data_IF_947838755448
#
_entry.id   IF_947838755448
#
_cell.length_a   1.000
_cell.length_b   1.000
_cell.length_c   1.000
_cell.angle_alpha   90.00
_cell.angle_beta   90.00
_cell.angle_gamma   90.00
#
_symmetry.space_group_name_H-M   'P 1'
#
loop_
_entity.id
_entity.type
_entity.pdbx_description
1 polymer ?
#
# COMPACT_ATOMS: atom_id res chain seq x y z
N UNK A 1 7.02 -16.08 32.48
CA UNK A 1 6.58 -16.06 31.49
C UNK A 1 6.47 -15.06 30.44
N UNK A 2 5.74 -14.10 30.96
CA UNK A 2 5.58 -12.86 29.79
C UNK A 2 6.95 -11.66 29.89
N UNK A 3 7.59 -11.95 30.82
CA UNK A 3 9.09 -11.31 30.57
C UNK A 3 9.91 -11.50 29.90
N UNK A 4 10.00 -12.83 29.63
CA UNK A 4 10.30 -13.33 28.64
C UNK A 4 10.39 -13.95 27.21
N UNK A 5 8.82 -14.05 27.22
CA UNK A 5 8.04 -13.63 25.97
C UNK A 5 8.09 -12.10 25.39
N UNK A 6 7.95 -10.82 26.07
CA UNK A 6 8.42 -9.83 25.77
C UNK A 6 10.10 -9.53 25.20
N UNK A 7 10.69 -10.26 25.83
CA UNK A 7 12.25 -10.22 25.62
C UNK A 7 12.23 -11.05 24.40
N UNK A 8 11.84 -11.97 23.92
CA UNK A 8 11.96 -12.89 22.39
C UNK A 8 11.33 -11.99 21.54
N UNK A 9 9.48 -11.53 21.57
CA UNK A 9 9.00 -10.67 20.82
C UNK A 9 9.87 -9.02 20.26
N UNK A 10 10.43 -8.54 21.47
CA UNK A 10 11.53 -7.17 21.43
C UNK A 10 12.72 -8.21 20.51
N UNK A 11 13.38 -9.22 20.56
CA UNK A 11 14.30 -10.42 19.81
C UNK A 11 13.63 -9.40 17.83
N UNK A 12 12.84 -10.32 17.94
CA UNK A 12 11.73 -10.57 16.62
C UNK A 12 11.88 -9.06 16.32
N UNK A 13 10.74 -8.19 16.80
CA UNK A 13 11.08 -6.98 16.02
C UNK A 13 12.41 -6.21 15.84
N UNK A 14 13.57 -6.59 16.45
CA UNK A 14 14.86 -6.18 15.95
C UNK A 14 15.81 -6.77 14.61
N UNK A 15 14.88 -7.89 14.04
CA UNK A 15 15.46 -8.57 13.05
C UNK A 15 14.90 -8.50 11.74
N UNK A 16 13.32 -7.91 12.24
CA UNK A 16 11.98 -7.77 11.31
C UNK A 16 12.77 -6.33 10.29
N UNK A 17 13.18 -5.30 10.51
CA UNK A 17 14.00 -4.33 10.49
C UNK A 17 14.37 -4.56 9.20
N UNK A 18 15.76 -5.87 9.11
CA UNK A 18 16.50 -6.34 8.21
C UNK A 18 15.63 -7.45 7.56
N UNK A 19 14.54 -7.97 7.66
CA UNK A 19 13.59 -8.46 7.15
C UNK A 19 12.98 -7.70 5.58
N UNK A 20 12.79 -6.50 6.15
CA UNK A 20 11.77 -5.56 5.91
C UNK A 20 12.71 -4.65 4.84
N UNK A 21 13.81 -4.44 4.73
CA UNK A 21 15.17 -3.72 3.66
C UNK A 21 15.39 -4.96 2.76
N UNK A 22 15.68 -6.07 2.93
CA UNK A 22 15.91 -7.26 2.02
C UNK A 22 15.03 -7.44 1.00
N UNK A 23 13.28 -7.89 1.55
CA UNK A 23 12.12 -7.73 0.97
C UNK A 23 11.97 -6.39 0.02
N UNK A 24 12.75 -5.30 0.45
CA UNK A 24 11.95 -4.10 -0.22
C UNK A 24 12.97 -3.94 -1.45
N UNK A 25 14.31 -4.18 -0.90
CA UNK A 25 15.83 -3.95 -2.08
C UNK A 25 15.27 -5.27 -3.33
N UNK A 26 14.84 -6.80 -2.80
CA UNK A 26 14.37 -7.15 -4.13
C UNK A 26 13.36 -7.24 -4.45
N UNK A 27 12.17 -6.35 -3.66
CA UNK A 27 11.23 -5.98 -5.11
C UNK A 27 11.70 -4.92 -5.48
N UNK A 28 11.79 -3.77 -4.91
CA UNK A 28 12.87 -2.78 -6.15
C UNK A 28 13.53 -3.01 -6.91
N UNK A 29 14.19 -4.23 -6.84
CA UNK A 29 15.07 -4.70 -8.20
C UNK A 29 14.32 -5.26 -8.84
N UNK A 30 13.50 -6.05 -8.68
CA UNK A 30 12.39 -6.57 -9.81
C UNK A 30 11.46 -5.77 -10.37
N UNK A 31 10.91 -4.77 -9.58
CA UNK A 31 9.94 -3.66 -10.27
C UNK A 31 10.71 -3.08 -11.02
N UNK A 32 12.10 -2.70 -11.08
CA UNK A 32 12.97 -1.88 -11.92
C UNK A 32 13.24 -2.60 -13.16
N UNK A 33 13.81 -3.65 -13.02
CA UNK A 33 13.62 -4.64 -14.22
C UNK A 33 12.12 -4.93 -14.93
N UNK A 34 11.38 -4.57 -14.12
CA UNK A 34 9.79 -5.17 -15.37
C UNK A 34 9.89 -3.70 -16.32
N UNK A 35 9.66 -2.60 -15.11
CA UNK A 35 9.32 -1.32 -15.47
C UNK A 35 10.59 -0.99 -17.00
N UNK A 36 11.46 -1.13 -17.21
CA UNK A 36 12.66 -0.78 -18.01
C UNK A 36 12.14 -0.80 -19.27
N UNK A 37 11.57 -2.62 -19.58
CA UNK A 37 10.97 -3.18 -20.72
C UNK A 37 9.62 -3.02 -20.85
N UNK A 38 8.68 -2.68 -19.70
CA UNK A 38 7.43 -2.22 -19.71
C UNK A 38 6.60 -1.90 -21.19
N UNK A 39 6.92 -0.80 -21.26
CA UNK A 39 6.67 0.45 -22.55
C UNK A 39 6.55 -0.22 -24.10
N UNK A 40 8.29 -0.42 -24.33
CA UNK A 40 8.39 -1.34 -25.19
C UNK A 40 7.19 -2.79 -25.68
N UNK A 41 7.01 -3.33 -24.66
CA UNK A 41 6.42 -4.62 -24.09
C UNK A 41 4.66 -4.38 -24.42
N UNK A 42 4.40 -3.36 -24.09
CA UNK A 42 2.80 -2.80 -24.27
C UNK A 42 2.79 -2.39 -25.36
N UNK A 43 3.60 -2.24 -26.22
CA UNK A 43 3.30 -1.33 -27.62
C UNK A 43 3.48 -1.96 -28.73
N UNK A 44 4.71 -3.73 -28.38
CA UNK A 44 4.46 -4.73 -29.33
C UNK A 44 3.03 -5.14 -29.17
N UNK A 45 2.68 -5.64 -27.54
CA UNK A 45 1.46 -6.38 -27.55
C UNK A 45 0.26 -5.43 -28.73
N UNK A 46 0.10 -4.12 -28.71
CA UNK A 46 -0.52 -3.29 -29.10
C UNK A 46 -0.49 -3.53 -30.27
N UNK A 47 0.88 -3.47 -31.40
CA UNK A 47 1.17 -3.77 -32.60
C UNK A 47 0.84 -5.23 -33.57
N UNK A 48 0.63 -6.18 -31.95
CA UNK A 48 0.64 -7.60 -32.48
C UNK A 48 -0.78 -8.09 -32.31
N UNK A 49 -1.88 -7.34 -31.43
CA UNK A 49 -3.44 -8.09 -31.39
C UNK A 49 -4.19 -7.03 -31.55
N UNK A 50 -3.83 -5.31 -31.81
CA UNK A 50 -4.72 -4.42 -32.21
C UNK A 50 -5.46 -4.36 -31.26
N UNK A 51 -5.49 -5.01 -29.90
CA UNK A 51 -6.37 -5.12 -28.65
C UNK A 51 -6.31 -3.85 -27.79
N UNK A 52 -7.57 -3.00 -28.02
CA UNK A 52 -7.31 -1.97 -26.80
C UNK A 52 -7.33 -2.42 -25.40
N UNK A 53 -8.47 -3.12 -25.23
CA UNK A 53 -8.40 -3.68 -24.01
C UNK A 53 -6.90 -4.30 -22.87
N UNK A 54 -5.99 -5.09 -24.36
CA UNK A 54 -5.25 -6.00 -23.27
C UNK A 54 -4.20 -5.26 -23.11
N UNK A 55 -3.96 -3.68 -24.22
CA UNK A 55 -2.90 -2.52 -24.07
C UNK A 55 -3.21 -2.01 -22.84
N UNK A 56 -5.37 -1.30 -22.63
CA UNK A 56 -4.81 -0.94 -21.52
C UNK A 56 -4.96 -1.66 -20.40
N UNK A 57 -4.90 -2.71 -20.20
CA UNK A 57 -4.82 -3.44 -18.87
C UNK A 57 -3.20 -3.80 -18.75
N UNK A 58 -2.40 -4.55 -19.80
CA UNK A 58 -0.86 -4.09 -19.38
C UNK A 58 -0.56 -2.72 -18.84
N UNK A 59 -1.02 -1.51 -19.48
CA UNK A 59 -0.79 -0.38 -18.74
C UNK A 59 -0.95 0.05 -17.76
N UNK A 60 -2.29 -0.63 -17.39
CA UNK A 60 -2.37 -0.41 -15.99
C UNK A 60 -1.65 -0.98 -15.42
N UNK A 61 -1.35 -2.56 -15.74
CA UNK A 61 -0.59 -3.40 -14.82
C UNK A 61 1.46 -2.26 -14.41
N UNK A 62 1.70 -1.44 -15.67
CA UNK A 62 3.19 -0.84 -15.61
C UNK A 62 2.71 0.63 -14.61
N UNK A 63 1.49 1.39 -14.69
CA UNK A 63 1.10 1.97 -13.79
C UNK A 63 1.25 1.87 -12.43
N UNK A 64 0.34 0.33 -11.90
CA UNK A 64 0.89 -0.44 -10.55
C UNK A 64 2.14 -0.46 -10.32
N UNK A 65 3.19 -1.43 -11.29
CA UNK A 65 4.30 -0.88 -10.79
C UNK A 65 5.14 0.04 -10.75
N UNK A 66 5.28 1.24 -11.36
CA UNK A 66 5.49 2.30 -11.05
C UNK A 66 5.02 3.25 -9.68
N UNK A 67 3.74 2.88 -9.32
CA UNK A 67 3.50 3.79 -7.76
C UNK A 67 4.12 2.46 -7.04
N UNK A 68 4.19 0.88 -7.08
CA UNK A 68 4.49 0.56 -5.84
C UNK A 68 6.39 0.64 -6.16
N UNK A 69 6.92 1.13 -6.98
CA UNK A 69 8.55 1.18 -7.20
C UNK A 69 8.71 2.48 -6.39
N UNK A 70 7.83 3.24 -6.76
CA UNK A 70 8.01 4.95 -6.46
C UNK A 70 7.70 4.36 -4.43
N UNK A 71 6.68 4.15 -4.09
CA UNK A 71 6.59 3.98 -2.87
C UNK A 71 7.55 2.98 -1.84
N UNK A 72 8.25 2.12 -2.39
CA UNK A 72 9.52 1.30 -1.75
C UNK A 72 10.61 1.83 -1.74
N UNK A 73 10.96 3.20 -2.83
CA UNK A 73 11.77 4.26 -2.96
C UNK A 73 11.77 5.13 -1.72
N UNK A 74 10.67 5.69 -1.90
CA UNK A 74 10.59 6.63 -0.64
C UNK A 74 10.37 5.94 0.82
N UNK A 75 10.06 4.38 1.03
CA UNK A 75 10.14 3.71 2.28
C UNK A 75 12.24 3.68 2.23
N UNK A 76 12.82 3.28 1.26
CA UNK A 76 13.97 2.99 1.25
C UNK A 76 15.08 4.14 1.70
N UNK A 77 14.25 5.68 1.00
CA UNK A 77 15.34 6.51 1.59
C UNK A 77 14.72 7.07 3.33
N UNK A 78 13.83 6.66 3.71
CA UNK A 78 13.11 7.37 4.97
C UNK A 78 14.00 6.30 5.84
N UNK A 79 14.06 4.57 5.65
CA UNK A 79 14.80 4.19 6.36
C UNK A 79 16.40 4.78 6.13
N UNK A 80 16.94 4.87 5.31
CA UNK A 80 18.78 5.74 5.63
C UNK A 80 18.13 6.88 6.06
N UNK A 81 17.63 7.47 6.20
CA UNK A 81 17.59 8.49 7.08
C UNK A 81 17.65 8.02 8.73
N UNK A 82 16.28 7.24 8.94
CA UNK A 82 16.47 6.51 10.20
C UNK A 82 17.87 6.16 10.89
N UNK A 83 18.50 5.41 9.75
CA UNK A 83 19.56 5.06 10.16
C UNK A 83 20.54 5.83 10.45
N UNK A 84 20.55 7.14 9.59
CA UNK A 84 21.64 8.23 10.13
C UNK A 84 20.91 8.96 11.63
N UNK A 85 19.87 9.18 11.84
CA UNK A 85 19.31 9.27 13.11
C UNK A 85 19.69 8.81 14.05
N UNK A 86 19.40 7.33 14.01
CA UNK A 86 20.30 5.93 15.23
C UNK A 86 21.43 6.56 15.44
N UNK A 87 22.60 6.48 14.46
CA UNK A 87 23.98 6.54 14.39
C UNK A 87 24.24 7.91 15.03
N UNK A 88 23.20 9.38 14.99
CA UNK A 88 23.74 10.48 15.62
C UNK A 88 23.00 10.26 16.78
N UNK A 89 22.34 9.43 17.24
CA UNK A 89 21.68 8.95 18.79
C UNK A 89 22.98 8.33 19.84
N UNK A 90 24.06 7.48 19.18
CA UNK A 90 25.07 6.86 19.33
C UNK A 90 25.72 7.67 19.95
N UNK A 91 25.89 8.63 19.35
CA UNK A 91 27.37 9.71 19.39
C UNK A 91 26.77 11.01 20.43
N UNK A 92 25.40 11.88 20.17
CA UNK A 92 24.77 12.87 20.91
C UNK A 92 23.75 12.07 21.57
N UNK A 93 23.92 11.37 22.62
CA UNK A 93 22.86 10.71 23.54
C UNK A 93 21.91 11.35 24.47
N UNK A 94 22.76 13.11 24.56
CA UNK A 94 22.07 13.67 25.39
C UNK A 94 20.68 14.37 24.91
N UNK A 95 20.94 14.26 22.94
CA UNK A 95 20.42 14.70 22.18
C UNK A 95 20.63 16.35 22.00
N UNK A 96 19.42 17.14 21.90
CA UNK A 96 19.78 18.59 20.82
C UNK A 96 19.91 19.31 22.07
N UNK A 97 21.62 20.01 22.27
CA UNK A 97 21.88 20.93 23.25
C UNK A 97 21.19 21.93 22.88
N UNK A 98 19.89 22.55 22.77
CA UNK A 98 19.49 23.73 22.71
C UNK A 98 20.23 25.10 23.48
N UNK A 99 20.78 24.57 24.27
CA UNK A 99 21.31 25.60 25.38
C UNK A 99 22.74 26.18 24.49
N UNK A 100 22.98 25.49 23.67
CA UNK A 100 23.90 25.68 22.58
C UNK A 100 24.15 26.58 21.70
N UNK A 101 22.59 26.69 21.15
CA UNK A 101 22.47 27.31 19.95
C UNK A 101 21.55 29.37 19.91
N UNK A 102 22.19 29.53 19.81
CA UNK A 102 22.06 31.22 19.97
C UNK A 102 20.75 31.32 19.37
N UNK A 103 19.80 31.03 19.38
CA UNK A 103 18.21 30.79 19.15
C UNK A 103 16.91 31.62 20.31
N UNK A 104 16.16 31.89 19.58
CA UNK A 104 15.07 32.79 20.24
C UNK A 104 14.80 31.41 21.22
N UNK A 105 14.31 32.07 23.02
CA UNK A 105 12.88 31.45 23.79
C UNK A 105 12.38 30.91 23.08
N UNK A 106 11.44 31.76 21.84
CA UNK A 106 10.44 30.80 21.44
C UNK A 106 10.23 29.93 20.20
N UNK A 107 11.14 29.76 19.83
CA UNK A 107 12.14 28.85 18.92
C UNK A 107 12.63 27.55 19.70
N UNK A 108 13.02 27.81 20.37
CA UNK A 108 13.52 26.52 21.15
C UNK A 108 12.93 26.27 22.06
N UNK A 109 11.47 26.68 22.70
CA UNK A 109 10.04 26.37 23.20
C UNK A 109 9.45 25.52 22.07
N UNK A 110 9.30 25.58 21.02
CA UNK A 110 8.26 25.45 20.15
C UNK A 110 9.42 23.77 19.89
N UNK A 111 11.00 23.76 19.00
CA UNK A 111 10.94 22.75 18.94
C UNK A 111 11.89 21.57 19.85
N UNK A 112 11.54 22.28 20.77
CA UNK A 112 11.90 21.04 22.28
C UNK A 112 10.86 19.95 22.43
N UNK A 113 9.81 20.49 22.62
CA UNK A 113 8.21 19.91 22.30
C UNK A 113 8.44 18.78 21.19
N UNK A 114 8.92 19.50 20.14
CA UNK A 114 9.07 18.18 18.77
C UNK A 114 9.74 17.23 18.84
N UNK A 115 11.20 17.31 19.15
CA UNK A 115 12.16 17.15 19.07
C UNK A 115 13.18 16.98 19.93
N UNK A 116 12.74 16.92 21.60
CA UNK A 116 12.95 16.56 22.85
C UNK A 116 14.20 15.50 22.56
N UNK A 117 14.08 14.28 22.12
CA UNK A 117 15.46 13.54 21.94
C UNK A 117 15.57 12.64 20.68
N UNK A 118 16.17 12.70 19.77
CA UNK A 118 17.13 11.67 19.46
C UNK A 118 16.58 10.12 19.18
N UNK A 119 16.45 9.68 20.12
CA UNK A 119 15.91 8.45 20.48
C UNK A 119 13.98 8.55 20.59
N UNK A 120 13.34 9.70 20.60
CA UNK A 120 12.08 9.11 20.87
C UNK A 120 11.67 9.55 19.00
N UNK A 121 12.93 10.60 18.27
CA UNK A 121 12.27 10.43 17.09
C UNK A 121 12.85 9.37 16.22
N UNK A 122 13.99 8.99 16.22
CA UNK A 122 13.84 7.62 15.69
C UNK A 122 13.09 6.50 15.88
N UNK A 123 12.21 6.15 17.12
CA UNK A 123 11.21 5.63 16.79
C UNK A 123 10.04 5.95 16.23
N UNK A 124 9.34 6.70 15.93
CA UNK A 124 8.41 7.65 15.19
C UNK A 124 8.98 7.27 13.96
N UNK A 125 10.29 7.95 13.68
CA UNK A 125 10.90 7.47 12.15
C UNK A 125 10.56 5.55 11.96
N UNK A 126 11.15 5.43 12.79
CA UNK A 126 10.87 3.38 12.41
C UNK A 126 9.48 3.06 12.44
N UNK A 127 8.29 3.64 13.67
CA UNK A 127 7.35 3.60 12.83
C UNK A 127 6.52 3.75 11.37
N UNK A 128 7.17 5.10 11.18
CA UNK A 128 6.84 5.48 9.95
C UNK A 128 7.15 4.45 8.40
N UNK A 129 8.29 4.01 9.07
CA UNK A 129 8.99 3.09 7.73
C UNK A 129 7.96 2.12 7.65
N UNK A 130 7.48 1.15 9.02
CA UNK A 130 6.77 -0.09 8.73
C UNK A 130 5.28 0.27 8.38
N UNK A 131 5.04 1.97 8.98
CA UNK A 131 3.69 1.77 8.13
C UNK A 131 3.77 2.06 6.85
N UNK A 132 4.67 2.76 5.49
CA UNK A 132 4.81 2.70 4.57
C UNK A 132 5.10 1.55 3.79
N UNK A 133 6.04 0.39 4.38
CA UNK A 133 6.07 -0.64 3.92
C UNK A 133 4.64 -1.49 3.96
N UNK A 134 4.13 -1.22 4.73
CA UNK A 134 2.40 -2.09 4.80
C UNK A 134 1.95 -1.38 3.89
N UNK A 135 1.41 0.12 3.58
CA UNK A 135 0.92 0.69 2.81
C UNK A 135 0.77 0.37 1.72
N UNK A 136 2.44 0.12 0.84
CA UNK A 136 2.75 -0.35 -0.22
C UNK A 136 2.01 -2.06 -0.58
N UNK A 137 2.38 -2.71 0.73
CA UNK A 137 1.44 -3.98 0.44
C UNK A 137 -0.11 -3.78 0.32
N UNK A 138 -0.41 -2.80 1.22
CA UNK A 138 -1.91 -2.38 0.92
C UNK A 138 -2.81 -2.27 -0.32
N UNK A 139 -1.20 -1.41 -0.93
CA UNK A 139 -2.01 -0.71 -2.40
C UNK A 139 -1.44 -1.78 -3.46
N UNK A 140 -0.61 -2.64 -3.27
CA UNK A 140 -0.24 -3.71 -4.14
C UNK A 140 -2.07 -4.59 -4.02
N UNK A 141 -2.50 -5.20 -3.16
CA UNK A 141 -2.97 -6.26 -2.89
C UNK A 141 -4.75 -5.52 -2.94
N UNK A 142 -4.79 -4.09 -3.14
CA UNK A 142 -5.71 -3.31 -3.75
C UNK A 142 -6.40 -3.74 -4.94
N UNK A 143 -4.37 -3.11 -5.99
CA UNK A 143 -5.11 -3.25 -7.45
C UNK A 143 -4.73 -4.72 -7.76
N UNK A 144 -4.56 -5.92 -7.33
CA UNK A 144 -5.13 -7.34 -7.52
C UNK A 144 -6.74 -7.59 -6.84
N UNK A 145 -7.05 -6.71 -6.56
CA UNK A 145 -8.54 -7.12 -6.30
C UNK A 145 -9.25 -6.23 -7.45
N UNK A 146 -8.80 -5.11 -7.97
CA UNK A 146 -9.14 -4.47 -9.06
C UNK A 146 -9.13 -5.33 -10.95
N UNK A 147 -7.66 -5.39 -10.49
CA UNK A 147 -7.59 -6.50 -11.53
C UNK A 147 -8.51 -7.81 -11.64
N UNK A 148 -9.06 -8.27 -10.52
CA UNK A 148 -9.49 -9.79 -10.42
C UNK A 148 -11.27 -9.25 -10.73
N UNK A 149 -11.57 -8.41 -10.20
CA UNK A 149 -12.73 -7.91 -10.49
C UNK A 149 -13.25 -7.01 -11.55
N UNK A 150 -12.31 -6.32 -12.23
CA UNK A 150 -12.71 -5.41 -13.36
C UNK A 150 -12.13 -6.00 -14.85
N UNK A 151 -10.65 -6.35 -14.64
CA UNK A 151 -10.06 -7.32 -16.16
C UNK A 151 -10.22 -8.28 -16.01
N UNK A 152 -9.84 -9.65 -15.60
CA UNK A 152 -10.40 -10.99 -15.30
C UNK A 152 -12.23 -11.48 -16.07
N UNK A 153 -12.95 -10.46 -15.56
CA UNK A 153 -14.48 -11.04 -16.38
C UNK A 153 -14.44 -10.11 -17.41
N UNK A 154 -13.62 -9.30 -17.70
CA UNK A 154 -13.86 -8.42 -19.44
C UNK A 154 -12.75 -9.35 -20.17
N UNK A 155 -11.71 -9.92 -19.92
CA UNK A 155 -11.10 -10.47 -20.63
C UNK A 155 -11.59 -11.83 -21.12
N UNK A 156 -12.49 -12.55 -20.09
CA UNK A 156 -13.13 -13.76 -20.48
C UNK A 156 -14.49 -13.18 -21.93
N UNK A 157 -14.90 -11.96 -21.39
CA UNK A 157 -15.95 -11.80 -22.21
C UNK A 157 -15.78 -11.69 -23.78
N UNK A 158 -14.47 -11.39 -23.80
CA UNK A 158 -14.23 -11.22 -25.12
C UNK A 158 -13.15 -12.44 -26.03
N UNK A 159 -13.17 -12.91 -25.18
CA UNK A 159 -12.70 -14.70 -25.83
C UNK A 159 -13.59 -15.36 -26.21
N UNK A 160 -14.72 -15.50 -25.33
CA UNK A 160 -16.18 -16.01 -25.16
C UNK A 160 -17.49 -16.14 -26.40
N UNK A 161 -16.80 -14.61 -27.29
CA UNK A 161 -17.50 -13.59 -28.32
C UNK A 161 -19.20 -14.11 -28.05
N UNK A 162 -19.23 -13.86 -26.74
CA UNK A 162 -21.05 -14.59 -26.84
C UNK A 162 -21.72 -13.25 -26.81
N UNK A 163 -22.70 -13.35 -28.44
CA UNK A 163 -24.10 -12.54 -28.83
C UNK A 163 -24.74 -12.77 -27.72
N UNK A 164 -24.79 -13.24 -26.78
CA UNK A 164 -26.10 -13.46 -26.25
C UNK A 164 -26.45 -12.12 -25.23
N UNK A 165 -26.56 -11.26 -25.75
CA UNK A 165 -27.28 -9.86 -25.03
C UNK A 165 -27.32 -9.97 -23.44
N UNK A 166 -27.70 -10.99 -22.73
CA UNK A 166 -28.39 -11.49 -21.72
C UNK A 166 -26.58 -11.44 -20.88
N UNK A 167 -25.96 -12.22 -21.59
CA UNK A 167 -24.35 -12.07 -20.49
C UNK A 167 -23.86 -11.17 -20.62
N UNK A 168 -24.03 -9.91 -21.45
CA UNK A 168 -23.39 -9.04 -21.57
C UNK A 168 -24.06 -7.74 -20.46
N UNK A 169 -25.61 -8.21 -20.30
CA UNK A 169 -26.42 -7.33 -19.16
C UNK A 169 -26.29 -7.46 -18.01
N UNK A 170 -25.88 -8.90 -17.41
CA UNK A 170 -25.25 -9.18 -16.53
C UNK A 170 -23.62 -8.87 -16.06
N UNK A 171 -23.03 -8.69 -17.08
CA UNK A 171 -21.68 -7.64 -17.22
C UNK A 171 -21.60 -6.38 -16.84
N UNK A 172 -22.35 -5.69 -17.62
CA UNK A 172 -22.76 -4.99 -17.08
C UNK A 172 -23.11 -4.18 -15.28
N UNK A 173 -24.06 -5.04 -15.13
CA UNK A 173 -24.52 -5.29 -13.62
C UNK A 173 -23.23 -4.92 -12.90
N UNK A 174 -22.73 -6.51 -12.87
CA UNK A 174 -21.44 -7.25 -11.98
C UNK A 174 -20.55 -5.86 -12.31
N UNK A 175 -20.41 -5.26 -13.43
CA UNK A 175 -19.15 -3.61 -13.06
C UNK A 175 -20.07 -2.70 -12.42
N UNK A 176 -21.16 -2.51 -12.46
CA UNK A 176 -21.89 -1.44 -11.57
C UNK A 176 -21.88 -1.67 -9.79
N UNK A 177 -21.89 -2.75 -9.78
CA UNK A 177 -21.89 -3.62 -8.33
C UNK A 177 -20.40 -3.51 -7.87
N UNK A 178 -19.73 -3.45 -8.41
CA UNK A 178 -18.54 -3.66 -8.32
C UNK A 178 -17.51 -2.23 -8.01
N UNK A 179 -18.65 -1.06 -8.79
CA UNK A 179 -18.22 0.52 -8.16
C UNK A 179 -18.74 0.68 -7.15
N UNK A 180 -19.88 0.47 -6.65
CA UNK A 180 -20.38 0.62 -5.32
C UNK A 180 -19.47 -0.25 -4.43
N UNK A 181 -18.82 -1.37 -4.73
CA UNK A 181 -18.17 -2.01 -3.62
C UNK A 181 -16.40 -1.16 -3.32
N UNK A 182 -16.38 -0.48 -4.37
CA UNK A 182 -14.96 0.10 -4.78
C UNK A 182 -14.92 1.68 -3.76
N UNK A 183 -16.08 2.25 -4.28
CA UNK A 183 -16.85 3.58 -3.58
C UNK A 183 -16.56 2.84 -1.92
N UNK A 184 -17.46 2.01 -1.74
CA UNK A 184 -17.17 2.34 -0.21
C UNK A 184 -15.73 1.44 0.72
N UNK A 185 -14.67 1.12 -0.56
CA UNK A 185 -13.48 0.31 -0.07
C UNK A 185 -12.84 2.10 0.37
N UNK A 186 -12.84 2.84 -1.27
CA UNK A 186 -12.53 4.42 -0.93
C UNK A 186 -12.71 5.77 -0.24
N UNK A 187 -13.84 5.21 0.42
CA UNK A 187 -14.49 6.14 1.27
C UNK A 187 -14.34 5.64 2.93
N UNK A 188 -13.43 4.98 3.31
CA UNK A 188 -13.65 4.33 4.65
C UNK A 188 -14.74 3.43 5.00
N UNK A 189 -15.26 2.95 4.65
CA UNK A 189 -16.88 2.17 4.33
C UNK A 189 -17.74 2.57 5.31
N UNK A 190 -18.31 4.10 3.89
CA UNK A 190 -18.97 4.60 4.55
C UNK A 190 -20.81 4.12 4.12
N UNK A 191 -20.65 3.48 3.27
CA UNK A 191 -21.96 2.11 3.39
C UNK A 191 -22.18 1.72 4.59
N UNK A 192 -21.22 1.11 5.28
CA UNK A 192 -21.12 0.08 6.44
C UNK A 192 -21.53 1.03 7.60
N UNK A 193 -21.26 2.51 7.92
CA UNK A 193 -21.62 3.54 8.98
C UNK A 193 -23.17 3.49 8.92
N UNK A 194 -24.28 3.14 8.08
CA UNK A 194 -25.68 3.31 7.99
C UNK A 194 -26.62 2.16 8.14
N UNK A 195 -27.23 1.44 9.47
CA UNK A 195 -27.71 0.59 9.27
C UNK A 195 -28.53 0.05 8.20
N UNK A 196 -29.42 0.73 7.85
CA UNK A 196 -30.28 0.72 7.03
C UNK A 196 -29.62 0.17 5.40
N UNK A 197 -28.41 1.10 5.08
CA UNK A 197 -28.02 1.02 3.88
C UNK A 197 -27.13 -0.06 3.78
N UNK A 198 -26.60 -0.09 5.24
CA UNK A 198 -25.64 -1.64 5.30
C UNK A 198 -26.62 -3.21 5.16
N UNK A 199 -27.41 -3.15 5.27
CA UNK A 199 -28.95 -4.04 5.35
C UNK A 199 -28.42 -4.18 3.65
N UNK A 200 -28.87 -3.60 2.51
CA UNK A 200 -28.97 -3.48 1.31
C UNK A 200 -27.83 -3.86 0.96
N UNK A 201 -26.78 -3.14 1.46
CA UNK A 201 -24.95 -3.24 0.74
C UNK A 201 -24.43 -4.72 0.49
N UNK A 202 -24.86 -5.74 2.21
CA UNK A 202 -24.08 -6.73 2.80
C UNK A 202 -24.07 -7.73 1.84
N UNK A 203 -24.95 -8.18 1.21
CA UNK A 203 -25.21 -9.19 -0.44
C UNK A 203 -24.10 -8.49 -1.26
N UNK A 204 -23.61 -7.48 -1.56
CA UNK A 204 -23.63 -6.96 -2.54
C UNK A 204 -21.34 -6.87 -1.76
N UNK A 205 -21.77 -6.52 -0.66
CA UNK A 205 -20.42 -6.72 -0.14
C UNK A 205 -19.64 -7.70 0.42
N UNK A 206 -20.28 -8.81 0.88
CA UNK A 206 -19.92 -10.07 0.99
C UNK A 206 -19.38 -10.75 -0.48
N UNK A 207 -20.51 -11.14 -1.09
CA UNK A 207 -19.71 -11.32 -2.59
C UNK A 207 -18.31 -10.61 -3.28
N UNK A 208 -18.25 -9.21 -3.28
CA UNK A 208 -17.31 -8.51 -3.74
C UNK A 208 -16.01 -8.89 -2.55
N UNK A 209 -16.38 -8.75 -1.56
CA UNK A 209 -15.04 -9.03 -0.63
C UNK A 209 -14.44 -10.45 -0.42
N UNK A 210 -15.18 -10.88 -1.01
CA UNK A 210 -14.16 -12.80 -1.06
C UNK A 210 -13.65 -12.87 -2.91
N UNK A 211 -14.05 -12.14 -3.00
CA UNK A 211 -13.92 -12.27 -4.94
C UNK A 211 -12.14 -11.71 -5.66
N UNK A 212 -12.51 -9.89 -4.10
CA UNK A 212 -11.28 -9.54 -4.43
C UNK A 212 -10.37 -9.58 -3.12
N UNK A 213 -10.45 -10.82 -2.68
CA UNK A 213 -9.64 -11.13 -1.82
C UNK A 213 -9.38 -10.42 -0.41
N UNK A 214 -10.14 -9.17 -0.04
CA UNK A 214 -10.49 -8.06 1.08
C UNK A 214 -9.91 -8.81 2.29
N UNK A 215 -10.46 -10.20 2.81
CA UNK A 215 -9.95 -11.03 4.11
C UNK A 215 -8.63 -10.86 3.96
N UNK A 216 -7.60 -11.06 3.22
CA UNK A 216 -5.93 -10.63 3.42
C UNK A 216 -5.80 -9.50 3.70
N UNK A 217 -5.94 -8.26 3.07
CA UNK A 217 -5.81 -6.88 3.30
C UNK A 217 -6.64 -6.26 4.36
N UNK A 218 -7.90 -6.43 4.78
CA UNK A 218 -8.88 -6.08 5.26
C UNK A 218 -8.03 -5.23 6.92
N UNK A 219 -7.34 -6.47 7.72
CA UNK A 219 -6.80 -6.11 9.02
C UNK A 219 -5.77 -4.75 9.18
N UNK A 220 -5.14 -4.68 7.47
CA UNK A 220 -4.23 -3.60 7.31
C UNK A 220 -4.95 -2.14 6.94
N UNK A 221 -6.41 -2.50 6.13
CA UNK A 221 -7.47 -1.70 5.41
C UNK A 221 -8.12 -0.60 7.12
N UNK A 222 -8.38 -1.59 8.10
CA UNK A 222 -9.16 -1.43 9.07
C UNK A 222 -8.52 -0.32 10.13
N UNK A 223 -6.91 -0.84 10.26
CA UNK A 223 -5.82 0.11 11.02
C UNK A 223 -5.57 1.17 10.34
N UNK A 224 -5.21 1.47 9.34
CA UNK A 224 -5.15 2.65 8.66
C UNK A 224 -6.50 3.52 8.77
N UNK A 225 -7.48 3.18 8.81
CA UNK A 225 -8.58 4.01 8.80
C UNK A 225 -9.61 4.37 10.41
N UNK A 226 -8.73 3.55 10.93
CA UNK A 226 -9.27 3.69 12.82
C UNK A 226 -8.60 5.16 13.09
#
# INVERSE_FOLDING_TARGET
MQKQENKYIRGLFKEIWNAELIVSGIIIYGLFLINSESDYFVDKVGAITGNILLVTFFKFLVGVFFVLLFNFIIHLLLRAYWIGVVGLNSTYQEGIKFERLNYTDSYIKKNKKKYNSLETYSAKLDDLCSQLFSFSFLVFLICISFIIIVFTPLIILQLFDSELTIIRIIYYLYLVLSGVFFIDLFSGGFFRKFKYLYFVYRPIYSFYSLISLEFIYRPIYLTFIS
#
